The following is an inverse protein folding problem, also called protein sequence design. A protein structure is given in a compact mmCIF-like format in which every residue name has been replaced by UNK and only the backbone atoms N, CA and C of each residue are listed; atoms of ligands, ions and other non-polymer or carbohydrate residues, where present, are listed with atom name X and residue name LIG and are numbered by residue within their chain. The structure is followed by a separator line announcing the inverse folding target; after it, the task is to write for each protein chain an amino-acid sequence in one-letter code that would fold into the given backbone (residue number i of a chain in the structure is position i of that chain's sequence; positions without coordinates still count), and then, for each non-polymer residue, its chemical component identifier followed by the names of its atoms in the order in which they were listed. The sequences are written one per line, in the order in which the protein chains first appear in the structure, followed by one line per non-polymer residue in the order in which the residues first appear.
data_IF_269882778763
#
_entry.id   IF_269882778763
#
_cell.length_a   1.000
_cell.length_b   1.000
_cell.length_c   1.000
_cell.angle_alpha   90.00
_cell.angle_beta   90.00
_cell.angle_gamma   90.00
#
_symmetry.space_group_name_H-M   'P 1'
#
loop_
_entity.id
_entity.type
_entity.pdbx_description
1 polymer ?
#
# COMPACT_ATOMS: atom_id res chain seq x y z
N UNK A 1 -4.37 13.82 11.85
CA UNK A 1 -3.67 14.15 11.02
C UNK A 1 -3.64 13.54 9.80
N UNK A 2 -3.76 13.89 8.73
CA UNK A 2 -3.13 12.90 7.21
C UNK A 2 -2.25 13.35 6.40
N UNK A 3 -1.29 12.39 6.26
CA UNK A 3 -0.21 12.37 5.26
C UNK A 3 -1.24 11.77 4.31
N UNK A 4 -0.74 12.11 2.79
CA UNK A 4 -0.43 11.55 1.19
C UNK A 4 0.51 11.62 0.95
N UNK A 5 1.04 10.14 0.56
CA UNK A 5 2.32 9.81 0.08
C UNK A 5 2.31 9.59 -1.57
N UNK A 6 2.65 10.03 -2.38
CA UNK A 6 2.58 9.22 -3.89
C UNK A 6 4.05 8.82 -4.08
N UNK A 7 3.78 7.20 -4.35
CA UNK A 7 4.95 6.39 -4.96
C UNK A 7 6.01 6.98 -4.10
N UNK A 8 5.94 7.37 -2.67
CA UNK A 8 7.08 8.05 -2.09
C UNK A 8 8.82 7.28 -1.86
N UNK A 9 8.19 5.84 -2.13
CA UNK A 9 9.69 5.31 -2.66
C UNK A 9 10.05 4.83 -3.55
N UNK A 10 9.45 5.42 -4.80
CA UNK A 10 9.91 5.16 -5.81
C UNK A 10 11.38 5.29 -6.43
N UNK A 11 12.00 4.71 -7.15
CA UNK A 11 13.39 5.19 -8.15
C UNK A 11 14.20 4.57 -6.32
N UNK A 12 14.03 4.14 -5.19
CA UNK A 12 14.93 3.87 -4.14
C UNK A 12 15.14 2.30 -4.22
N UNK A 13 15.87 2.22 -3.53
CA UNK A 13 16.62 0.38 -3.37
C UNK A 13 15.67 -0.41 -2.27
N UNK A 14 16.05 -1.90 -2.00
CA UNK A 14 15.11 -2.31 -1.54
C UNK A 14 14.98 -1.92 -0.31
N UNK A 15 16.84 -1.68 0.18
CA UNK A 15 17.54 -1.84 1.60
C UNK A 15 16.48 0.12 1.84
N UNK A 16 17.08 0.84 1.62
CA UNK A 16 16.50 2.66 1.26
C UNK A 16 15.07 2.43 1.99
N UNK A 17 14.32 1.56 1.28
CA UNK A 17 12.73 1.47 1.11
C UNK A 17 12.47 1.47 2.63
N UNK A 18 13.08 -0.10 3.07
CA UNK A 18 12.20 -0.44 4.41
C UNK A 18 12.76 0.25 5.19
N UNK A 19 14.00 1.09 5.32
CA UNK A 19 13.85 2.14 6.27
C UNK A 19 13.05 3.40 6.49
N UNK A 20 12.90 3.72 5.30
CA UNK A 20 12.09 4.89 5.00
C UNK A 20 10.68 4.73 5.57
N UNK A 21 10.17 3.18 4.82
CA UNK A 21 8.60 3.04 5.40
C UNK A 21 8.80 3.13 7.59
N UNK A 22 9.78 2.32 7.94
CA UNK A 22 10.07 1.92 9.01
C UNK A 22 9.38 3.40 9.79
N UNK A 23 10.35 4.95 8.89
CA UNK A 23 10.54 5.92 9.77
C UNK A 23 8.99 6.51 9.51
N UNK A 24 8.08 6.02 8.82
CA UNK A 24 6.68 6.50 8.11
C UNK A 24 6.12 6.04 9.86
N UNK A 25 6.05 4.65 9.58
CA UNK A 25 5.09 3.80 10.84
C UNK A 25 5.68 4.22 12.10
N UNK A 26 6.87 4.78 12.40
CA UNK A 26 7.44 5.54 13.51
C UNK A 26 6.35 6.56 13.76
N UNK A 27 6.47 7.43 12.88
CA UNK A 27 5.37 9.29 12.59
C UNK A 27 4.01 8.77 13.06
N UNK A 28 3.72 7.35 11.96
CA UNK A 28 2.07 7.47 12.08
C UNK A 28 2.11 7.19 14.00
N UNK A 29 2.91 6.29 14.93
CA UNK A 29 2.27 6.11 16.24
C UNK A 29 2.70 7.00 16.87
N UNK A 30 3.87 7.80 17.12
CA UNK A 30 3.84 8.92 17.36
C UNK A 30 3.00 10.39 17.53
N UNK A 31 2.51 10.28 15.81
CA UNK A 31 1.83 11.69 15.90
C UNK A 31 0.59 11.82 15.80
N UNK A 32 0.05 10.77 15.72
CA UNK A 32 -1.59 9.80 15.90
C UNK A 32 -1.79 10.70 14.17
N UNK A 33 -1.17 9.83 13.19
CA UNK A 33 -1.44 10.56 12.00
C UNK A 33 -1.78 9.40 11.12
N UNK A 34 -2.87 9.81 9.94
CA UNK A 34 -3.59 8.60 9.31
C UNK A 34 -2.69 9.06 8.32
N UNK A 35 -1.94 8.16 7.05
CA UNK A 35 -0.89 7.98 6.08
C UNK A 35 -1.80 7.01 5.08
N UNK A 36 -2.09 7.90 3.70
CA UNK A 36 -3.06 7.58 2.49
C UNK A 36 -1.57 7.11 1.74
N UNK A 37 -0.91 6.07 1.24
CA UNK A 37 -0.13 5.62 0.04
C UNK A 37 -0.32 5.12 -0.53
N UNK A 38 -0.17 5.09 -1.91
CA UNK A 38 -0.28 5.14 -3.22
C UNK A 38 1.23 4.59 -4.10
N UNK A 39 0.84 3.30 -4.33
CA UNK A 39 1.65 2.35 -5.46
C UNK A 39 1.09 1.68 -5.88
N UNK A 40 1.72 1.42 -6.70
CA UNK A 40 1.96 0.08 -7.68
C UNK A 40 2.21 -1.35 -7.27
N UNK A 41 3.40 -0.98 -5.99
CA UNK A 41 3.26 -2.45 -5.37
C UNK A 41 3.04 -3.00 -4.39
N UNK A 42 2.01 -4.16 -4.06
CA UNK A 42 1.01 -4.39 -3.47
C UNK A 42 1.66 -5.46 -2.43
N UNK A 43 2.83 -5.60 -2.70
CA UNK A 43 3.72 -6.51 -1.42
C UNK A 43 4.21 -5.73 -0.60
N UNK A 44 4.46 -4.55 -0.64
CA UNK A 44 4.46 -3.62 -0.30
C UNK A 44 3.02 -2.83 0.47
N UNK A 45 2.01 -2.73 -0.35
CA UNK A 45 0.96 -2.36 0.35
C UNK A 45 0.11 -3.40 1.48
N UNK A 46 0.84 -4.71 1.23
CA UNK A 46 0.30 -5.59 2.09
C UNK A 46 0.94 -5.24 3.77
N UNK A 47 2.52 -4.77 3.67
CA UNK A 47 3.08 -4.77 5.23
C UNK A 47 2.69 -3.45 5.88
N UNK A 48 2.70 -2.32 4.93
CA UNK A 48 2.02 -1.46 5.95
C UNK A 48 0.98 -0.58 6.00
N UNK A 49 0.17 -1.38 5.02
CA UNK A 49 -1.23 -0.61 5.20
C UNK A 49 -2.21 -1.69 6.00
N UNK A 50 -2.83 -1.35 6.69
CA UNK A 50 -4.47 -1.60 7.62
C UNK A 50 -5.24 -2.52 6.17
N UNK A 51 -5.16 -1.39 5.29
CA UNK A 51 -6.62 -1.37 4.51
C UNK A 51 -6.12 -1.23 3.08
N UNK A 52 -6.32 -1.84 1.92
CA UNK A 52 -6.23 -1.29 0.78
C UNK A 52 -6.92 -1.11 -0.54
N UNK A 53 -7.03 -0.39 -1.21
CA UNK A 53 -7.67 0.29 -1.83
C UNK A 53 -7.17 -0.15 -3.06
N UNK A 54 -8.16 -0.60 -4.36
CA UNK A 54 -7.46 -1.09 -5.46
C UNK A 54 -7.93 -0.31 -6.64
N UNK A 55 -7.28 0.51 -7.52
CA UNK A 55 -8.30 1.41 -8.40
C UNK A 55 -7.68 0.26 -9.90
N UNK A 56 -8.50 0.40 -11.06
CA UNK A 56 -8.19 0.26 -12.51
C UNK A 56 -8.91 0.82 -13.16
N UNK A 57 -8.31 1.68 -13.97
CA UNK A 57 -9.27 2.84 -15.05
C UNK A 57 -9.95 3.66 -14.24
N UNK A 58 -9.53 4.58 -13.53
CA UNK A 58 -10.08 5.20 -12.58
C UNK A 58 -11.16 4.95 -11.70
N UNK A 59 -11.36 3.46 -11.96
CA UNK A 59 -12.87 3.00 -10.49
C UNK A 59 -11.70 2.18 -9.82
N UNK A 60 -12.62 2.17 -8.62
CA UNK A 60 -12.49 1.14 -7.46
C UNK A 60 -13.14 -0.24 -7.58
N UNK A 61 -12.21 -1.15 -7.83
CA UNK A 61 -12.47 -2.06 -8.70
C UNK A 61 -12.84 -3.48 -7.29
N UNK A 62 -11.96 -3.44 -5.99
CA UNK A 62 -11.54 -4.15 -4.65
C UNK A 62 -11.10 -3.24 -3.56
N UNK A 63 -11.64 -3.45 -2.53
CA UNK A 63 -11.00 -2.62 -1.10
C UNK A 63 -11.48 -3.42 -0.02
N UNK A 64 -10.92 -3.42 0.97
CA UNK A 64 -11.14 -3.98 2.05
C UNK A 64 -9.58 -4.18 3.07
N UNK A 65 -9.60 -4.88 4.27
CA UNK A 65 -8.37 -5.58 4.83
C UNK A 65 -7.34 -5.95 4.22
N UNK A 66 -5.86 -5.29 4.12
CA UNK A 66 -4.78 -5.26 3.04
C UNK A 66 -4.92 -7.41 3.23
N UNK A 67 -4.97 -7.73 4.03
CA UNK A 67 -4.54 -9.52 3.99
C UNK A 67 -6.02 -10.30 3.55
N UNK A 68 -6.83 -9.32 3.52
CA UNK A 68 -8.11 -10.51 2.71
C UNK A 68 -7.84 -10.24 1.45
N UNK A 69 -7.78 -8.98 0.81
CA UNK A 69 -7.27 -8.48 -0.73
C UNK A 69 -6.18 -9.02 -1.28
N UNK A 70 -5.14 -8.97 -0.92
CA UNK A 70 -3.85 -10.10 -1.11
C UNK A 70 -4.66 -11.53 -0.83
N UNK A 71 -4.93 -11.96 0.02
CA UNK A 71 -4.93 -13.50 -0.15
C UNK A 71 -6.19 -14.05 -0.48
N UNK A 72 -7.09 -13.73 -0.82
CA UNK A 72 -8.35 -13.84 -1.17
C UNK A 72 -9.18 -12.33 -1.90
N UNK A 73 -8.33 -12.48 -3.25
CA UNK A 73 -8.93 -11.26 -4.23
C UNK A 73 -9.83 -11.95 -4.69
N UNK A 74 -11.08 -10.70 -4.74
CA UNK A 74 -12.01 -10.93 -5.31
C UNK A 74 -11.78 -10.89 -6.75
N UNK A 75 -11.46 -9.98 -7.28
CA UNK A 75 -11.93 -9.09 -8.60
C UNK A 75 -10.33 -9.26 -9.63
N UNK A 76 -10.91 -9.80 -10.74
CA UNK A 76 -9.76 -10.29 -11.69
C UNK A 76 -8.53 -9.42 -12.20
N UNK A 77 -8.64 -8.17 -11.93
CA UNK A 77 -7.47 -7.37 -11.82
C UNK A 77 -6.64 -7.48 -11.07
N UNK A 78 -6.79 -7.59 -9.60
CA UNK A 78 -6.25 -7.76 -8.54
C UNK A 78 -5.63 -9.21 -8.25
N UNK A 79 -5.73 -9.88 -8.62
CA UNK A 79 -5.35 -11.21 -8.92
C UNK A 79 -3.96 -11.07 -9.95
N UNK A 80 -4.71 -9.90 -11.27
CA UNK A 80 -3.54 -10.32 -11.87
C UNK A 80 -2.45 -9.55 -11.23
N UNK A 81 -2.61 -8.08 -10.69
CA UNK A 81 -1.82 -7.42 -9.84
C UNK A 81 -0.65 -8.91 -8.57
N UNK A 82 -1.21 -9.31 -8.49
CA UNK A 82 -0.97 -9.95 -6.94
C UNK A 82 0.14 -11.12 -8.00
N UNK A 83 -0.45 -11.74 -8.84
CA UNK A 83 0.03 -12.56 -9.58
C UNK A 83 1.96 -12.16 -10.50
N UNK A 84 1.55 -10.87 -10.76
CA UNK A 84 2.70 -10.01 -11.16
C UNK A 84 3.94 -8.94 -10.43
N UNK A 85 3.64 -9.48 -8.95
CA UNK A 85 4.54 -9.01 -7.75
C UNK A 85 5.11 -10.24 -7.43
#
# INVERSE_FOLDING_TARGET
RIIIADEPTSMLDQSVRMEIMELMEEMRQRFDTAFLFVTHDIALARHFCDRIVVLNEGRVVEQGPADQVIQTPADPYTKQLIAAA
#
